data_IF_577747819168
#
_entry.id   IF_577747819168
#
_cell.length_a   1.000
_cell.length_b   1.000
_cell.length_c   1.000
_cell.angle_alpha   90.00
_cell.angle_beta   90.00
_cell.angle_gamma   90.00
#
_symmetry.space_group_name_H-M   'P 1'
#
loop_
_entity.id
_entity.type
_entity.pdbx_description
1 polymer ?
#
# COMPACT_ATOMS: atom_id res chain seq x y z
N UNK A 1 -10.77 -20.77 6.52
CA UNK A 1 -11.56 -21.58 6.65
C UNK A 1 -12.20 -21.95 8.12
N UNK A 2 -11.18 -21.10 8.86
CA UNK A 2 -11.52 -21.57 10.41
C UNK A 2 -13.07 -21.26 10.56
N UNK A 3 -13.34 -19.90 9.95
CA UNK A 3 -14.52 -19.72 11.05
C UNK A 3 -15.96 -20.14 10.55
N UNK A 4 -16.10 -20.96 9.22
CA UNK A 4 -16.78 -21.97 8.95
C UNK A 4 -16.85 -22.88 9.57
N UNK A 5 -15.84 -23.64 9.47
CA UNK A 5 -15.89 -24.83 10.56
C UNK A 5 -16.50 -24.88 11.55
N UNK A 6 -16.12 -23.62 12.09
CA UNK A 6 -16.68 -23.46 13.69
C UNK A 6 -17.32 -23.57 13.48
N UNK A 7 -18.39 -22.66 13.16
CA UNK A 7 -19.71 -22.62 13.16
C UNK A 7 -20.51 -23.62 12.87
N UNK A 8 -19.91 -24.89 11.82
CA UNK A 8 -20.72 -26.27 11.32
C UNK A 8 -20.53 -26.78 12.91
N UNK A 9 -19.29 -27.03 13.45
CA UNK A 9 -19.12 -27.52 15.00
C UNK A 9 -19.67 -27.31 15.81
N UNK A 10 -19.90 -25.89 16.29
CA UNK A 10 -21.31 -25.34 17.26
C UNK A 10 -22.92 -25.85 16.40
N UNK A 11 -22.58 -25.96 15.07
CA UNK A 11 -24.41 -26.42 14.94
C UNK A 11 -24.46 -27.66 14.83
N UNK A 12 -23.44 -28.98 15.13
CA UNK A 12 -23.68 -29.81 15.12
C UNK A 12 -23.29 -30.42 17.01
N UNK A 13 -23.62 -29.67 17.60
CA UNK A 13 -23.21 -29.35 19.07
C UNK A 13 -21.81 -29.72 19.57
N UNK A 14 -21.17 -29.45 19.00
CA UNK A 14 -19.54 -29.02 19.55
C UNK A 14 -19.54 -28.03 20.14
N UNK A 15 -18.95 -28.04 21.80
CA UNK A 15 -18.63 -26.91 22.46
C UNK A 15 -16.77 -26.83 22.80
N UNK A 16 -16.74 -25.13 22.43
CA UNK A 16 -15.46 -24.77 22.32
C UNK A 16 -15.09 -24.45 24.05
N UNK A 17 -13.69 -24.13 24.30
CA UNK A 17 -13.10 -24.02 25.75
C UNK A 17 -14.11 -22.80 25.82
N UNK A 18 -14.19 -21.92 27.28
CA UNK A 18 -14.40 -21.17 27.78
C UNK A 18 -13.72 -19.94 26.82
N UNK A 19 -14.39 -19.17 26.15
CA UNK A 19 -13.72 -18.36 25.42
C UNK A 19 -14.68 -16.25 25.84
N UNK A 20 -13.78 -15.60 25.33
CA UNK A 20 -14.22 -14.10 25.50
C UNK A 20 -15.47 -14.09 24.57
N UNK A 21 -16.55 -14.43 24.56
CA UNK A 21 -18.13 -14.17 24.13
C UNK A 21 -17.88 -12.32 23.79
N UNK A 22 -18.65 -12.58 22.34
CA UNK A 22 -19.05 -11.04 21.34
C UNK A 22 -19.49 -9.88 22.86
N UNK A 23 -20.70 -10.40 23.75
CA UNK A 23 -21.23 -10.05 24.42
C UNK A 23 -20.51 -9.45 25.98
N UNK A 24 -19.23 -10.22 26.03
CA UNK A 24 -18.03 -9.58 27.13
C UNK A 24 -18.07 -8.29 27.47
N UNK A 25 -18.54 -7.56 28.75
CA UNK A 25 -18.32 -6.62 29.38
C UNK A 25 -16.73 -6.10 28.78
N UNK A 26 -15.68 -6.52 28.88
CA UNK A 26 -13.95 -6.38 28.63
C UNK A 26 -14.07 -5.88 27.21
N UNK A 27 -14.95 -6.07 26.52
CA UNK A 27 -15.15 -5.94 24.71
C UNK A 27 -15.66 -5.13 24.18
N UNK A 28 -16.68 -4.45 25.69
CA UNK A 28 -17.78 -3.42 25.03
C UNK A 28 -18.06 -2.80 24.01
N UNK A 29 -16.74 -1.85 24.14
CA UNK A 29 -16.52 -1.19 23.30
C UNK A 29 -16.45 -1.19 21.41
N UNK A 30 -16.44 -2.48 21.11
CA UNK A 30 -16.66 -3.18 19.90
C UNK A 30 -17.90 -3.62 19.19
N UNK A 31 -18.78 -3.47 20.28
CA UNK A 31 -20.08 -3.90 19.83
C UNK A 31 -20.91 -2.46 20.21
N UNK A 32 -20.90 -1.63 21.23
CA UNK A 32 -21.35 -0.93 21.96
C UNK A 32 -22.64 -0.28 20.37
N UNK A 33 -21.80 -0.17 19.23
CA UNK A 33 -22.20 1.07 18.40
C UNK A 33 -23.33 -0.16 17.21
N UNK A 34 -23.49 -1.40 17.72
CA UNK A 34 -24.23 -2.12 16.46
C UNK A 34 -25.37 -1.87 16.33
N UNK A 35 -25.60 -1.92 14.95
CA UNK A 35 -26.99 -1.23 14.37
C UNK A 35 -27.19 0.01 14.24
N UNK A 36 -25.65 0.64 14.71
CA UNK A 36 -25.81 2.26 14.54
C UNK A 36 -24.71 2.67 13.31
N UNK A 37 -23.74 2.11 13.96
CA UNK A 37 -22.41 1.95 12.91
C UNK A 37 -22.14 0.92 11.70
N UNK A 38 -22.24 1.31 10.84
CA UNK A 38 -21.64 0.22 9.37
C UNK A 38 -20.41 0.56 8.69
N UNK A 39 -19.49 -0.45 9.33
CA UNK A 39 -18.28 0.10 8.95
C UNK A 39 -18.07 -0.43 7.47
N UNK A 40 -18.83 -1.20 6.62
CA UNK A 40 -18.66 -2.10 5.80
C UNK A 40 -19.27 -0.28 5.02
N UNK A 41 -19.86 0.87 5.41
CA UNK A 41 -19.84 1.96 4.52
C UNK A 41 -18.44 2.87 4.75
N UNK A 42 -17.59 2.44 5.29
CA UNK A 42 -16.67 3.28 5.54
C UNK A 42 -15.19 2.34 5.17
N UNK A 43 -15.11 1.90 4.08
CA UNK A 43 -14.29 1.27 3.40
C UNK A 43 -13.38 1.76 2.12
N UNK A 44 -12.31 1.28 1.91
CA UNK A 44 -11.54 2.27 1.24
C UNK A 44 -11.07 0.81 0.26
N UNK A 45 -11.21 1.54 -1.20
CA UNK A 45 -10.80 0.71 -2.22
C UNK A 45 -9.40 0.84 -3.25
N UNK A 46 -8.92 -0.12 -3.21
CA UNK A 46 -7.48 -0.05 -3.62
C UNK A 46 -7.44 -0.04 -5.16
N UNK A 47 -7.15 1.33 -5.80
CA UNK A 47 -6.65 1.23 -7.39
C UNK A 47 -5.83 0.64 -7.86
N UNK A 48 -4.64 0.30 -7.31
CA UNK A 48 -3.28 -0.27 -7.65
C UNK A 48 -3.52 -1.92 -6.86
N UNK A 49 -3.08 -2.88 -7.58
CA UNK A 49 -2.94 -4.42 -6.81
C UNK A 49 -1.73 -4.62 -5.56
N UNK A 50 -1.25 -3.57 -5.05
CA UNK A 50 -0.26 -3.28 -4.05
C UNK A 50 -0.72 -3.44 -2.08
N UNK A 51 0.31 -3.41 -1.42
CA UNK A 51 0.23 -2.70 -0.40
C UNK A 51 -0.91 -1.53 -0.29
N UNK A 52 -1.89 -1.46 0.84
CA UNK A 52 -2.58 -0.47 0.54
C UNK A 52 -1.17 1.13 0.99
N UNK A 53 -0.22 0.93 1.69
CA UNK A 53 0.83 1.50 2.14
C UNK A 53 1.54 2.52 0.93
N UNK A 54 1.15 1.87 -0.19
CA UNK A 54 2.63 2.03 -1.44
C UNK A 54 1.17 3.32 -2.36
N UNK A 55 -0.67 2.90 -2.21
CA UNK A 55 -1.27 3.80 -2.70
C UNK A 55 -0.88 5.53 -2.96
N UNK A 56 -0.81 6.27 -1.98
CA UNK A 56 -0.63 7.40 -2.36
C UNK A 56 0.26 8.00 -2.69
N UNK A 57 1.68 6.98 -2.74
CA UNK A 57 3.12 7.10 -3.61
C UNK A 57 2.64 7.26 -4.86
N UNK A 58 2.02 6.13 -4.98
CA UNK A 58 1.89 6.22 -6.87
C UNK A 58 1.21 7.31 -7.50
N UNK A 59 -0.16 7.54 -6.75
CA UNK A 59 -1.15 8.39 -6.92
C UNK A 59 -0.32 9.57 -7.12
N UNK A 60 0.18 10.09 -6.08
CA UNK A 60 1.14 11.24 -6.15
C UNK A 60 2.24 11.72 -7.25
N UNK A 61 2.58 10.03 -7.57
CA UNK A 61 3.81 10.26 -8.58
C UNK A 61 3.49 10.17 -9.58
N UNK A 62 2.00 9.49 -10.69
CA UNK A 62 1.36 9.71 -11.64
C UNK A 62 0.82 11.01 -11.96
N UNK A 63 0.02 11.66 -10.12
CA UNK A 63 -0.55 12.99 -10.30
C UNK A 63 1.13 14.18 -11.45
N UNK A 64 2.34 14.06 -10.89
CA UNK A 64 3.22 14.67 -11.07
C UNK A 64 3.84 14.79 -12.72
N UNK A 65 3.35 13.25 -12.64
CA UNK A 65 3.37 13.18 -14.10
C UNK A 65 2.97 13.32 -15.30
N UNK A 66 1.11 13.31 -14.64
CA UNK A 66 0.58 14.20 -15.41
C UNK A 66 0.10 15.37 -15.56
N UNK A 67 1.03 15.98 -14.81
CA UNK A 67 0.77 17.71 -14.66
C UNK A 67 1.84 18.30 -15.73
N UNK A 68 3.41 17.60 -15.39
CA UNK A 68 4.47 17.74 -16.10
C UNK A 68 5.45 17.21 -17.25
N UNK A 69 4.53 16.01 -17.12
CA UNK A 69 4.61 15.03 -18.58
C UNK A 69 6.43 15.26 -18.95
N UNK A 70 7.38 14.91 -18.05
CA UNK A 70 8.80 14.93 -18.00
C UNK A 70 8.88 13.43 -18.94
N UNK A 71 10.31 13.76 -19.36
CA UNK A 71 10.46 11.98 -19.91
C UNK A 71 11.25 11.38 -18.63
N UNK A 72 10.77 10.09 -18.37
CA UNK A 72 11.43 9.17 -17.46
C UNK A 72 12.84 8.79 -17.52
N UNK A 73 13.37 9.28 -18.63
CA UNK A 73 14.82 9.04 -18.49
C UNK A 73 15.97 10.48 -17.98
N UNK A 74 14.95 11.24 -17.29
CA UNK A 74 15.53 12.23 -17.11
C UNK A 74 15.20 12.47 -15.63
N UNK A 75 14.88 11.23 -15.11
CA UNK A 75 14.59 11.56 -13.83
C UNK A 75 16.08 11.05 -12.79
N UNK A 76 16.14 12.13 -12.29
CA UNK A 76 17.50 11.82 -11.12
C UNK A 76 17.18 10.95 -10.01
N UNK A 77 15.84 11.96 -9.45
CA UNK A 77 15.48 10.86 -8.02
C UNK A 77 13.98 11.23 -7.88
N UNK A 78 13.52 10.52 -7.06
CA UNK A 78 12.13 10.47 -6.63
C UNK A 78 11.75 9.74 -5.13
N UNK A 79 11.62 11.11 -4.47
CA UNK A 79 11.82 10.89 -2.96
C UNK A 79 10.29 10.80 -2.43
N UNK A 80 9.91 9.78 -1.75
CA UNK A 80 8.62 8.95 -1.11
C UNK A 80 8.66 9.81 0.41
N UNK A 81 8.15 10.83 0.84
CA UNK A 81 7.76 10.74 2.28
C UNK A 81 7.15 10.68 2.79
N UNK A 82 7.06 9.75 3.81
CA UNK A 82 5.52 8.35 4.19
C UNK A 82 6.28 8.42 5.43
N UNK A 83 4.78 7.76 6.40
CA UNK A 83 5.13 7.10 7.78
C UNK A 83 5.94 5.80 7.78
N UNK A 84 6.38 5.58 8.93
CA UNK A 84 7.62 4.67 9.23
C UNK A 84 6.85 3.27 8.79
N UNK A 85 6.45 2.49 8.67
CA UNK A 85 5.78 1.25 8.30
C UNK A 85 5.34 1.49 6.70
N UNK A 86 5.48 2.28 5.92
CA UNK A 86 5.06 2.62 4.55
C UNK A 86 7.12 2.50 4.14
N UNK A 87 7.82 3.03 4.91
CA UNK A 87 9.56 2.91 4.54
C UNK A 87 10.19 1.67 4.67
N UNK A 88 9.47 0.63 5.70
CA UNK A 88 9.64 -0.98 5.70
C UNK A 88 9.52 -1.47 4.19
N UNK A 89 8.88 -1.14 3.45
CA UNK A 89 8.39 -1.49 1.94
C UNK A 89 9.55 -1.53 1.05
N UNK A 90 10.93 -1.59 1.43
CA UNK A 90 12.00 -0.91 1.04
C UNK A 90 12.84 -1.54 -0.15
N UNK A 91 12.36 -3.18 -0.57
CA UNK A 91 12.93 -3.47 -1.57
C UNK A 91 12.47 -2.70 -3.25
N UNK A 92 13.51 -3.09 -3.76
CA UNK A 92 13.61 -2.20 -5.21
C UNK A 92 13.67 -3.20 -6.39
N UNK A 93 14.02 -4.55 -6.05
CA UNK A 93 14.16 -5.82 -6.99
C UNK A 93 13.91 -6.80 -7.03
N UNK A 94 12.13 -6.38 -6.00
CA UNK A 94 11.33 -8.11 -6.00
C UNK A 94 11.52 -8.92 -7.37
N UNK A 95 11.48 -10.26 -6.55
CA UNK A 95 11.60 -11.36 -7.27
C UNK A 95 11.14 -12.50 -7.51
N UNK A 96 9.47 -11.61 -7.14
CA UNK A 96 8.24 -12.21 -7.05
C UNK A 96 7.04 -11.34 -7.12
N UNK A 97 6.00 -11.69 -7.15
CA UNK A 97 4.62 -11.18 -7.35
C UNK A 97 4.43 -10.44 -6.35
N UNK A 98 4.48 -11.32 -5.02
CA UNK A 98 4.32 -11.08 -3.82
C UNK A 98 5.17 -10.20 -3.28
N UNK A 99 6.62 -10.33 -3.38
CA UNK A 99 7.69 -9.23 -2.86
C UNK A 99 7.50 -8.00 -3.36
N UNK A 100 7.07 -7.62 -4.85
CA UNK A 100 6.57 -6.44 -5.61
C UNK A 100 5.29 -5.92 -4.99
N UNK A 101 3.76 -6.62 -4.78
CA UNK A 101 3.02 -5.75 -3.96
C UNK A 101 3.62 -5.66 -2.59
N UNK A 102 4.62 -5.91 -2.04
CA UNK A 102 5.00 -5.53 -0.59
C UNK A 102 6.38 -4.42 -0.33
N UNK A 103 6.64 -3.90 -1.84
CA UNK A 103 8.38 -3.47 -2.31
C UNK A 103 7.50 -1.64 -3.28
N UNK A 104 7.66 -1.16 -2.13
CA UNK A 104 6.99 0.36 -2.47
C UNK A 104 7.75 1.25 -3.71
N UNK A 105 9.17 0.96 -3.63
CA UNK A 105 9.91 1.76 -4.48
C UNK A 105 9.15 0.94 -5.81
N UNK A 106 9.29 -0.14 -5.89
CA UNK A 106 9.21 -0.82 -7.56
C UNK A 106 7.23 -0.38 -7.98
N UNK A 107 6.44 -0.59 -7.37
CA UNK A 107 4.98 -0.21 -7.62
C UNK A 107 5.08 1.61 -8.28
N UNK A 108 6.01 2.08 -7.22
CA UNK A 108 5.97 3.55 -8.10
C UNK A 108 6.53 3.46 -9.59
N UNK A 109 7.75 3.10 -9.70
CA UNK A 109 8.59 2.73 -10.57
C UNK A 109 7.84 2.01 -12.16
N UNK A 110 6.79 1.21 -11.63
CA UNK A 110 6.16 0.56 -12.12
C UNK A 110 5.14 1.42 -13.22
N UNK A 111 4.58 2.26 -12.01
CA UNK A 111 3.08 2.87 -12.54
C UNK A 111 3.87 4.13 -13.42
N UNK A 112 5.24 4.54 -13.34
CA UNK A 112 5.46 5.82 -14.02
C UNK A 112 5.36 4.77 -15.60
N UNK A 113 6.00 3.68 -15.77
CA UNK A 113 6.11 3.44 -16.79
C UNK A 113 5.34 2.92 -17.78
N UNK A 114 3.93 2.43 -17.17
CA UNK A 114 2.80 1.61 -17.50
C UNK A 114 1.58 2.26 -17.59
N UNK A 115 1.63 3.36 -16.99
CA UNK A 115 0.80 4.61 -16.43
C UNK A 115 -0.65 3.78 -15.60
N UNK A 116 -0.38 2.31 -15.69
CA UNK A 116 -1.23 1.77 -14.96
C UNK A 116 -0.96 0.78 -13.55
N UNK A 117 -1.72 -0.21 -13.04
CA UNK A 117 -0.54 -1.34 -11.80
C UNK A 117 -2.04 -2.42 -11.59
N UNK A 118 -1.49 -2.88 -12.29
CA UNK A 118 -2.51 -4.32 -12.43
C UNK A 118 -1.72 -5.62 -12.28
N UNK A 119 -2.14 -6.78 -12.40
CA UNK A 119 -1.51 -8.03 -11.98
C UNK A 119 -0.48 -8.13 -12.62
N UNK A 120 -0.54 -7.85 -14.50
CA UNK A 120 0.35 -7.99 -14.90
C UNK A 120 1.38 -7.29 -15.04
N UNK A 121 1.45 -5.59 -14.38
CA UNK A 121 2.28 -4.98 -14.32
C UNK A 121 3.71 -5.53 -12.82
N UNK A 122 3.48 -6.08 -12.10
CA UNK A 122 3.91 -6.38 -10.89
C UNK A 122 3.94 -7.96 -10.97
N UNK A 123 3.87 -9.14 -12.19
CA UNK A 123 4.48 -10.26 -12.29
C UNK A 123 5.25 -10.82 -13.50
N UNK A 124 5.74 -11.63 -13.70
CA UNK A 124 5.97 -12.21 -14.72
C UNK A 124 7.48 -11.17 -15.42
N UNK A 125 7.07 -10.63 -16.57
CA UNK A 125 8.50 -10.45 -17.22
C UNK A 125 8.35 -9.10 -16.49
N UNK A 126 7.39 -8.49 -15.98
CA UNK A 126 7.59 -6.99 -15.55
C UNK A 126 8.64 -6.63 -14.84
N UNK A 127 8.68 -7.54 -13.47
CA UNK A 127 9.77 -7.67 -12.84
C UNK A 127 10.94 -7.28 -13.25
N UNK A 128 11.28 -7.96 -14.10
CA UNK A 128 13.02 -7.72 -15.25
C UNK A 128 12.89 -6.74 -16.05
N UNK A 129 11.71 -5.71 -15.74
CA UNK A 129 11.90 -4.53 -16.80
C UNK A 129 12.49 -4.13 -16.50
N UNK A 130 13.65 -3.40 -17.32
CA UNK A 130 15.37 -2.61 -16.94
C UNK A 130 14.83 -1.05 -16.60
N UNK A 131 13.54 -0.55 -16.84
CA UNK A 131 13.55 0.69 -17.01
C UNK A 131 12.69 0.74 -15.51
N UNK A 132 12.16 -0.26 -15.37
CA UNK A 132 11.02 -0.31 -14.39
C UNK A 132 12.11 -0.35 -12.43
N UNK A 133 13.13 -0.84 -12.98
CA UNK A 133 14.42 -1.56 -12.24
C UNK A 133 15.43 -0.33 -12.02
N UNK A 134 15.52 -0.04 -12.78
CA UNK A 134 15.82 1.54 -13.18
C UNK A 134 15.76 2.95 -12.61
N UNK A 135 14.86 3.01 -12.29
CA UNK A 135 13.90 3.93 -11.61
C UNK A 135 13.25 3.57 -10.45
N UNK A 136 13.10 2.19 -9.90
CA UNK A 136 12.98 1.73 -8.94
C UNK A 136 14.38 2.21 -8.09
N UNK A 137 15.51 1.87 -8.28
CA UNK A 137 16.81 2.40 -7.75
C UNK A 137 16.76 3.64 -7.49
N UNK A 138 15.95 4.98 -8.16
CA UNK A 138 16.02 6.16 -7.53
C UNK A 138 14.96 6.26 -6.71
N UNK A 139 14.46 5.44 -6.19
CA UNK A 139 13.57 5.65 -5.33
C UNK A 139 14.04 5.62 -3.80
N UNK A 140 14.09 6.70 -3.27
CA UNK A 140 14.12 6.96 -2.14
C UNK A 140 12.59 7.59 -0.94
N UNK A 141 12.97 6.24 -0.05
CA UNK A 141 11.63 6.40 1.16
C UNK A 141 12.24 7.46 2.50
N UNK A 142 11.67 8.16 2.95
CA UNK A 142 11.83 9.39 3.53
C UNK A 142 10.91 9.03 5.04
N UNK A 143 11.28 9.24 5.80
CA UNK A 143 10.29 8.65 7.59
C UNK A 143 9.98 10.79 7.50
N UNK A 144 8.44 10.80 7.03
CA UNK A 144 8.02 12.03 7.83
C UNK A 144 7.46 12.20 9.35
N UNK A 145 7.92 12.86 10.06
CA UNK A 145 7.48 12.61 11.21
C UNK A 145 5.76 13.33 11.91
N UNK A 146 5.15 14.06 10.89
CA UNK A 146 4.21 14.74 10.61
C UNK A 146 2.72 13.73 9.92
N UNK A 147 3.25 12.67 9.15
CA UNK A 147 2.69 11.30 9.05
C UNK A 147 2.51 10.12 10.01
N UNK A 148 3.52 10.15 10.94
CA UNK A 148 3.63 9.26 11.97
C UNK A 148 2.57 9.57 12.73
N UNK A 149 2.38 10.56 12.88
CA UNK A 149 1.31 11.20 14.36
C UNK A 149 -0.14 10.85 13.53
N UNK A 150 -0.51 10.55 12.49
CA UNK A 150 -1.72 10.26 11.66
C UNK A 150 -2.39 9.08 11.40
N UNK A 151 -0.99 8.35 11.47
CA UNK A 151 -1.24 6.75 10.83
C UNK A 151 -1.12 6.13 12.81
N UNK A 152 -2.31 5.31 12.15
CA UNK A 152 -2.69 4.36 11.14
C UNK A 152 -3.77 5.19 10.77
N UNK A 153 -4.58 6.07 10.82
CA UNK A 153 -6.23 6.62 10.85
C UNK A 153 -5.87 6.85 8.91
N UNK A 154 -4.53 7.68 8.56
CA UNK A 154 -3.92 8.16 7.76
C UNK A 154 -3.09 7.46 6.99
N UNK A 155 -3.04 6.82 5.54
CA UNK A 155 -2.03 6.62 4.91
C UNK A 155 -1.75 7.05 4.40
N UNK A 156 -0.55 8.42 4.46
CA UNK A 156 -0.33 9.67 3.83
C UNK A 156 1.30 9.41 2.92
N UNK A 157 1.11 9.92 2.27
CA UNK A 157 2.51 10.24 1.15
C UNK A 157 2.65 11.81 0.52
N UNK A 158 4.03 12.15 0.12
CA UNK A 158 4.34 12.85 0.05
C UNK A 158 5.09 12.98 -1.21
N UNK A 159 5.61 12.77 -2.55
CA UNK A 159 6.27 12.44 -3.99
C UNK A 159 6.95 13.64 -3.99
N UNK A 160 8.39 14.05 -4.02
CA UNK A 160 8.90 15.12 -4.87
C UNK A 160 9.85 14.12 -5.83
N UNK A 161 9.74 14.74 -7.35
CA UNK A 161 10.58 14.50 -8.22
C UNK A 161 11.70 15.43 -8.60
N UNK A 162 13.20 15.15 -8.49
CA UNK A 162 14.12 15.66 -9.26
C UNK A 162 14.49 15.06 -10.55
N UNK A 163 14.98 16.36 -11.39
CA UNK A 163 15.03 16.04 -12.72
C UNK A 163 17.17 15.90 -12.87
N UNK A 164 17.43 15.37 -13.70
CA UNK A 164 19.02 15.74 -13.94
C UNK A 164 19.57 17.02 -14.04
N UNK A 165 18.65 17.70 -14.72
CA UNK A 165 18.42 19.42 -14.91
C UNK A 165 18.78 20.10 -13.56
N UNK A 166 17.64 19.66 -12.59
CA UNK A 166 17.69 20.05 -11.26
C UNK A 166 16.60 21.06 -10.89
N UNK A 167 15.87 20.62 -11.96
CA UNK A 167 13.74 21.05 -11.65
C UNK A 167 13.67 20.05 -10.65
N UNK A 168 12.11 20.40 -9.97
CA UNK A 168 11.78 20.09 -8.81
C UNK A 168 10.14 19.97 -9.44
N UNK A 169 9.57 18.67 -9.23
CA UNK A 169 8.32 19.02 -8.84
C UNK A 169 7.71 18.13 -7.30
#
# INVERSE_FOLDING_TARGET
>A
MTGVTAALLARNGFTGAPALTLESSEVAEIWADLGRKWLISGQNFKRYAVCHWAQPAIAGTLALQQAHGFPLEVIKQIRVFTFHEATRLACRHPQTTEEAQYSLPFPVAAALVYHELGLEELSGASLNDPLVLSLSDRVELVEEPAFNIRFPVEQLARVQIETIEGAIF
#
